data_IF_030321361478
#
_entry.id   IF_030321361478
#
_cell.length_a   1.000
_cell.length_b   1.000
_cell.length_c   1.000
_cell.angle_alpha   90.00
_cell.angle_beta   90.00
_cell.angle_gamma   90.00
#
_symmetry.space_group_name_H-M   'P 1'
#
loop_
_entity.id
_entity.type
_entity.pdbx_description
1 polymer ?
#
# COMPACT_ATOMS: atom_id res chain seq x y z
N UNK A 1 12.58 -12.57 -18.10
CA UNK A 1 13.09 -12.00 -17.04
C UNK A 1 13.79 -12.88 -16.30
N UNK A 2 14.50 -12.49 -15.21
CA UNK A 2 15.15 -13.59 -13.94
C UNK A 2 13.85 -13.89 -13.13
N UNK A 3 13.91 -15.13 -12.36
CA UNK A 3 12.75 -14.99 -11.06
C UNK A 3 13.59 -14.43 -10.05
N UNK A 4 12.89 -13.56 -9.36
CA UNK A 4 12.95 -12.92 -8.13
C UNK A 4 12.89 -13.89 -7.13
N UNK A 5 14.11 -14.02 -6.07
CA UNK A 5 14.59 -14.96 -5.45
C UNK A 5 13.11 -14.87 -4.05
N UNK A 6 12.81 -15.91 -3.96
CA UNK A 6 11.35 -16.31 -2.92
C UNK A 6 11.84 -15.82 -1.76
N UNK A 7 13.54 -15.60 -0.88
CA UNK A 7 13.61 -15.13 0.33
C UNK A 7 13.20 -13.52 0.34
N UNK A 8 13.11 -12.60 -0.65
CA UNK A 8 12.81 -11.33 -0.44
C UNK A 8 11.98 -10.76 -0.27
N UNK A 9 11.27 -9.91 -0.17
CA UNK A 9 10.69 -8.93 0.25
C UNK A 9 10.69 -7.62 -0.38
N UNK A 10 8.98 -7.94 -1.44
CA UNK A 10 9.19 -6.82 -2.25
C UNK A 10 7.83 -5.58 -1.94
N UNK A 11 8.80 -4.49 -2.01
CA UNK A 11 7.32 -3.61 -1.30
C UNK A 11 7.46 -2.33 -2.22
N UNK A 12 6.18 -2.21 -3.28
CA UNK A 12 5.65 -1.91 -4.17
C UNK A 12 5.01 -0.12 -3.91
N UNK A 13 5.22 1.04 -3.91
CA UNK A 13 4.53 1.86 -3.21
C UNK A 13 3.44 2.14 -4.46
N UNK A 14 3.18 1.84 -5.05
CA UNK A 14 2.41 1.81 -6.12
C UNK A 14 0.63 1.21 -5.29
N UNK A 15 0.14 2.05 -5.43
CA UNK A 15 -1.68 1.46 -4.41
C UNK A 15 -2.52 1.43 -5.76
N UNK A 16 -2.45 2.04 -6.78
CA UNK A 16 -3.58 1.91 -7.85
C UNK A 16 -2.83 1.87 -9.25
N UNK A 17 -2.84 0.37 -9.48
CA UNK A 17 -3.64 -0.49 -9.25
C UNK A 17 -3.01 -1.29 -8.09
N UNK A 18 -3.68 -2.08 -7.32
CA UNK A 18 -3.26 -2.57 -6.04
C UNK A 18 -2.65 -3.44 -6.86
N UNK A 19 -2.02 -4.12 -7.77
CA UNK A 19 -1.18 -5.56 -8.32
C UNK A 19 -0.67 -4.67 -9.20
N UNK A 20 0.30 -4.24 -9.10
CA UNK A 20 1.81 -3.52 -10.23
C UNK A 20 2.10 -5.24 -10.96
N UNK A 21 3.27 -4.88 -11.83
CA UNK A 21 3.51 -5.89 -12.40
C UNK A 21 5.07 -6.67 -11.74
N UNK A 22 5.41 -6.24 -11.00
CA UNK A 22 6.62 -5.95 -9.81
C UNK A 22 6.14 -7.43 -8.41
N UNK A 23 4.83 -7.14 -7.98
CA UNK A 23 4.38 -7.84 -7.10
C UNK A 23 3.66 -9.01 -7.55
N UNK A 24 3.05 -8.89 -8.99
CA UNK A 24 2.73 -10.44 -9.17
C UNK A 24 3.84 -11.35 -9.45
N UNK A 25 5.08 -10.86 -10.61
CA UNK A 25 6.03 -11.50 -10.28
C UNK A 25 7.06 -11.94 -8.76
N UNK A 26 6.88 -11.25 -7.70
CA UNK A 26 7.38 -11.12 -6.91
C UNK A 26 6.34 -12.59 -5.91
N UNK A 27 5.30 -11.96 -6.24
CA UNK A 27 4.02 -13.61 -5.96
C UNK A 27 4.30 -14.92 -6.37
N UNK A 28 4.29 -14.79 -7.94
CA UNK A 28 5.06 -16.07 -8.56
C UNK A 28 5.96 -16.93 -8.55
N UNK A 29 6.73 -16.10 -7.95
CA UNK A 29 8.60 -16.54 -7.68
C UNK A 29 8.30 -16.89 -5.85
N UNK A 30 7.09 -16.67 -4.84
CA UNK A 30 7.10 -17.15 -3.80
C UNK A 30 7.72 -16.47 -2.85
N UNK A 31 7.73 -15.05 -3.34
CA UNK A 31 8.35 -13.93 -2.53
C UNK A 31 7.08 -13.29 -1.56
N UNK A 32 7.81 -12.86 -0.65
CA UNK A 32 6.46 -11.99 0.13
C UNK A 32 6.39 -10.48 -0.93
N UNK A 33 4.76 -9.85 -1.09
CA UNK A 33 4.69 -8.88 -1.86
C UNK A 33 3.61 -7.95 -1.04
N UNK A 34 4.14 -7.01 -0.95
CA UNK A 34 3.24 -5.88 0.12
C UNK A 34 3.31 -4.61 -1.39
N UNK A 35 1.75 -3.70 -1.23
CA UNK A 35 1.58 -3.07 -2.27
C UNK A 35 1.51 -1.95 -1.25
N UNK A 36 1.32 -0.45 -1.42
CA UNK A 36 1.88 0.56 -1.31
C UNK A 36 0.44 1.43 -0.24
N UNK A 37 -0.65 0.85 -0.35
CA UNK A 37 -1.43 1.69 0.36
C UNK A 37 -1.37 1.49 2.33
N UNK A 38 -0.48 0.56 2.62
CA UNK A 38 -0.13 0.67 4.03
C UNK A 38 0.88 1.60 4.05
N UNK A 39 1.42 2.28 3.14
CA UNK A 39 2.58 3.27 3.45
C UNK A 39 1.50 5.06 3.29
N UNK A 40 0.48 4.86 2.63
CA UNK A 40 -0.27 5.91 1.79
C UNK A 40 -0.77 6.02 3.30
N UNK A 41 -1.90 5.28 4.09
CA UNK A 41 -2.54 5.23 5.06
C UNK A 41 -1.97 5.82 6.11
N UNK A 42 -0.48 5.02 6.65
CA UNK A 42 0.40 5.34 8.12
C UNK A 42 1.01 6.46 7.93
N UNK A 43 1.06 7.06 6.40
CA UNK A 43 2.18 8.55 6.15
C UNK A 43 1.10 9.45 6.54
N UNK A 44 -0.27 9.83 5.91
CA UNK A 44 -1.20 10.30 6.27
C UNK A 44 -1.66 10.19 7.94
N UNK A 45 -1.73 9.08 8.24
CA UNK A 45 -1.42 9.26 9.96
C UNK A 45 -0.98 9.75 10.74
N UNK A 46 0.65 9.83 10.05
CA UNK A 46 1.67 10.57 11.13
C UNK A 46 1.27 12.06 10.55
N UNK A 47 0.88 12.51 9.88
CA UNK A 47 0.80 13.74 9.24
C UNK A 47 -0.33 14.37 10.32
N UNK A 48 -1.61 13.37 10.23
CA UNK A 48 -2.75 14.14 10.97
C UNK A 48 -2.26 14.37 12.27
N UNK A 49 -1.30 13.56 12.85
CA UNK A 49 -1.14 13.04 14.05
C UNK A 49 -0.19 14.48 14.00
N UNK A 50 0.65 14.69 13.97
CA UNK A 50 1.92 16.25 13.70
C UNK A 50 1.04 17.41 13.91
N UNK A 51 -0.29 17.19 12.83
CA UNK A 51 -0.49 18.81 12.59
C UNK A 51 -1.83 19.04 13.97
N UNK A 52 -2.93 17.81 13.98
CA UNK A 52 -4.09 18.06 15.21
C UNK A 52 -3.37 17.92 16.60
N UNK A 53 -2.39 16.92 17.34
CA UNK A 53 -1.93 16.81 18.20
C UNK A 53 -2.92 15.91 18.20
N UNK A 54 -3.60 14.85 17.80
CA UNK A 54 -4.49 14.14 18.50
C UNK A 54 -4.43 12.68 17.69
N UNK A 55 -4.40 11.39 17.80
CA UNK A 55 -3.96 9.90 17.29
C UNK A 55 -4.91 9.93 15.90
N UNK A 56 -4.48 9.38 14.89
CA UNK A 56 -5.24 9.49 13.88
C UNK A 56 -6.51 8.49 13.89
N UNK A 57 -7.33 8.48 13.40
CA UNK A 57 -8.25 7.26 13.76
C UNK A 57 -7.97 6.49 12.13
N UNK A 58 -7.21 5.43 12.60
CA UNK A 58 -6.82 4.72 11.41
C UNK A 58 -7.53 3.71 10.47
N UNK A 59 -8.70 3.41 11.21
CA UNK A 59 -9.49 2.29 10.33
C UNK A 59 -10.58 3.19 9.69
N UNK A 60 -11.06 4.51 10.36
CA UNK A 60 -11.63 5.41 9.45
C UNK A 60 -10.98 5.73 8.26
N UNK A 61 -9.59 6.10 8.20
CA UNK A 61 -8.65 6.69 7.01
C UNK A 61 -8.76 5.31 6.30
N UNK A 62 -8.57 4.24 6.49
CA UNK A 62 -8.50 3.24 6.17
C UNK A 62 -9.76 2.36 5.24
N UNK A 63 -10.65 2.77 5.47
CA UNK A 63 -11.89 2.62 4.84
C UNK A 63 -12.36 3.50 3.91
N UNK A 64 -11.70 4.77 4.36
CA UNK A 64 -12.19 5.65 3.20
C UNK A 64 -10.74 5.85 2.17
N UNK A 65 -9.98 5.07 2.20
CA UNK A 65 -8.55 4.93 1.27
C UNK A 65 -9.26 3.83 0.10
N UNK A 66 -9.70 3.28 1.20
CA UNK A 66 -11.04 1.41 0.04
C UNK A 66 -11.82 2.44 -0.66
N UNK A 67 -12.61 3.22 -0.50
CA UNK A 67 -13.60 3.47 -1.16
C UNK A 67 -13.64 3.95 -2.35
N UNK A 68 -12.29 5.36 -1.72
CA UNK A 68 -11.93 6.18 -3.11
C UNK A 68 -11.29 5.07 -4.16
N UNK A 69 -10.33 3.80 -3.14
CA UNK A 69 -10.23 3.40 -4.67
C UNK A 69 -11.00 2.60 -5.76
N UNK A 70 -12.75 2.35 -5.02
CA UNK A 70 -13.22 1.43 -6.48
C UNK A 70 -14.10 2.92 -7.31
N UNK A 71 -13.65 4.19 -6.57
CA UNK A 71 -14.02 5.48 -7.82
C UNK A 71 -13.20 5.42 -8.70
N UNK A 72 -13.09 5.12 -10.27
CA UNK A 72 -12.54 6.30 -11.34
C UNK A 72 -12.07 7.53 -10.84
N UNK A 73 -10.44 8.22 -11.11
CA UNK A 73 -10.01 9.04 -10.68
C UNK A 73 -10.56 10.00 -11.06
N UNK A 74 -10.74 11.21 -10.48
CA UNK A 74 -11.21 12.41 -11.20
C UNK A 74 -10.23 13.01 -12.14
#
# INVERSE_FOLDING_TARGET
>A
EAPLPPHLTVYDLVYRPAETRLLRQARRAGARAIGGLGMLLRQGAAAFALWTGEPAPLEVMRAALEAALQEPPA
#
